data_IF_459579576466
#
_entry.id   IF_459579576466
#
_cell.length_a   1.000
_cell.length_b   1.000
_cell.length_c   1.000
_cell.angle_alpha   90.00
_cell.angle_beta   90.00
_cell.angle_gamma   90.00
#
_symmetry.space_group_name_H-M   'P 1'
#
loop_
_entity.id
_entity.type
_entity.pdbx_description
1 polymer ?
#
# COMPACT_ATOMS: atom_id res chain seq x y z
N UNK A 1 29.94 -35.05 -39.57
CA UNK A 1 29.29 -33.31 -40.11
C UNK A 1 28.47 -32.73 -39.37
N UNK A 2 29.11 -31.86 -38.90
CA UNK A 2 28.16 -31.26 -37.78
C UNK A 2 27.60 -30.12 -38.10
N UNK A 3 26.29 -30.07 -37.69
CA UNK A 3 25.59 -28.48 -37.78
C UNK A 3 24.57 -28.64 -36.24
N UNK A 4 24.49 -28.40 -35.31
CA UNK A 4 24.20 -27.87 -34.53
C UNK A 4 24.47 -26.43 -34.25
N UNK A 5 22.76 -25.85 -35.01
CA UNK A 5 22.63 -24.32 -34.61
C UNK A 5 21.48 -24.19 -33.06
N UNK A 6 22.18 -24.15 -32.24
CA UNK A 6 21.77 -23.78 -30.89
C UNK A 6 21.12 -22.68 -31.03
N UNK A 7 20.44 -21.91 -31.36
CA UNK A 7 19.91 -20.45 -31.30
C UNK A 7 20.25 -20.01 -29.86
N UNK A 8 20.69 -19.09 -30.04
CA UNK A 8 20.95 -17.72 -28.98
C UNK A 8 19.55 -17.22 -28.52
N UNK A 9 18.76 -17.57 -27.74
CA UNK A 9 18.13 -17.07 -26.53
C UNK A 9 18.75 -16.46 -26.05
N UNK A 10 19.19 -15.37 -26.39
CA UNK A 10 19.44 -14.12 -25.51
C UNK A 10 18.10 -14.13 -25.11
N UNK A 11 17.92 -14.56 -23.53
CA UNK A 11 17.24 -14.00 -22.26
C UNK A 11 17.93 -12.79 -22.35
N UNK A 12 16.45 -11.80 -22.69
CA UNK A 12 16.30 -10.19 -22.46
C UNK A 12 16.31 -10.67 -20.84
N UNK A 13 17.84 -10.56 -20.09
CA UNK A 13 17.96 -9.97 -18.38
C UNK A 13 16.96 -8.60 -18.73
N UNK A 14 16.04 -8.69 -18.23
CA UNK A 14 15.23 -7.44 -17.56
C UNK A 14 16.26 -6.77 -16.59
N UNK A 15 16.18 -5.62 -17.38
CA UNK A 15 17.09 -4.76 -16.04
C UNK A 15 17.43 -4.68 -14.94
N UNK A 16 18.18 -5.39 -13.93
CA UNK A 16 18.23 -5.81 -12.45
C UNK A 16 17.04 -4.65 -11.95
N UNK A 17 15.93 -4.87 -11.62
CA UNK A 17 14.87 -3.99 -11.28
C UNK A 17 15.96 -3.02 -9.47
N UNK A 18 16.33 -2.14 -10.06
CA UNK A 18 17.04 -1.56 -9.19
C UNK A 18 16.50 -1.14 -7.66
N UNK A 19 16.71 -2.82 -6.36
CA UNK A 19 16.30 -2.37 -5.34
C UNK A 19 16.16 -1.26 -4.61
N UNK A 20 15.04 -1.23 -4.05
CA UNK A 20 14.79 -0.07 -3.01
C UNK A 20 15.91 -0.57 -1.79
N UNK A 21 16.93 0.68 -1.75
CA UNK A 21 17.31 0.40 -0.43
C UNK A 21 16.82 0.14 0.86
N UNK A 22 17.14 -1.06 1.22
CA UNK A 22 16.91 -1.13 2.69
C UNK A 22 16.19 -0.59 3.61
N UNK A 23 17.11 0.79 3.92
CA UNK A 23 16.11 1.67 5.09
C UNK A 23 15.10 2.17 4.77
N UNK A 24 14.78 2.30 3.56
CA UNK A 24 13.51 2.81 2.87
C UNK A 24 12.15 1.55 2.72
N UNK A 25 13.13 0.53 2.44
CA UNK A 25 11.72 -0.70 2.88
C UNK A 25 11.54 -0.40 4.30
N UNK A 26 12.21 -0.53 5.04
CA UNK A 26 12.01 -0.30 6.61
C UNK A 26 11.11 0.90 7.11
N UNK A 27 11.46 1.51 6.45
CA UNK A 27 10.39 3.13 6.74
C UNK A 27 9.18 3.35 5.68
N UNK A 28 9.17 2.12 4.89
CA UNK A 28 7.64 1.86 4.20
C UNK A 28 6.57 1.23 5.33
N UNK A 29 7.73 -0.11 5.49
CA UNK A 29 6.69 -0.80 6.56
C UNK A 29 6.34 -0.14 7.64
N UNK A 30 7.22 0.87 8.15
CA UNK A 30 6.96 1.41 9.68
C UNK A 30 5.98 2.56 9.55
N UNK A 31 5.62 2.96 8.02
CA UNK A 31 4.42 3.66 7.64
C UNK A 31 3.18 3.50 8.70
N UNK A 32 2.77 5.05 8.91
CA UNK A 32 1.66 4.93 10.20
C UNK A 32 0.00 5.01 9.19
N UNK A 33 -0.71 4.33 9.08
CA UNK A 33 -2.08 4.29 8.52
C UNK A 33 -3.33 4.48 9.28
N UNK A 34 -3.41 5.70 8.94
CA UNK A 34 -4.66 5.88 9.65
C UNK A 34 -5.98 6.03 8.97
N UNK A 35 -6.94 4.99 9.37
CA UNK A 35 -8.12 4.50 8.53
C UNK A 35 -9.41 5.26 9.74
N UNK A 36 -9.89 6.64 8.44
CA UNK A 36 -11.35 7.01 9.52
C UNK A 36 -12.62 5.49 9.39
N UNK A 37 -13.37 5.52 10.39
CA UNK A 37 -14.48 4.73 10.08
C UNK A 37 -15.62 5.79 9.28
N UNK A 38 -16.22 5.12 7.94
CA UNK A 38 -17.42 5.81 7.44
C UNK A 38 -18.72 6.90 8.13
N UNK A 39 -18.37 8.10 8.35
CA UNK A 39 -19.88 8.32 9.49
C UNK A 39 -20.40 8.87 7.77
N UNK A 40 -21.12 8.60 6.85
CA UNK A 40 -22.30 9.37 6.52
C UNK A 40 -21.83 8.70 4.88
N UNK A 41 -22.93 8.64 3.79
CA UNK A 41 -23.36 7.65 2.59
C UNK A 41 -22.40 8.26 1.51
N UNK A 42 -21.17 9.36 1.96
CA UNK A 42 -20.16 9.91 0.43
C UNK A 42 -18.86 8.42 0.86
N UNK A 43 -19.20 7.37 1.18
CA UNK A 43 -18.16 5.99 1.84
C UNK A 43 -17.33 5.73 0.64
N UNK A 44 -16.59 6.30 0.11
CA UNK A 44 -15.32 6.41 -1.37
C UNK A 44 -14.29 7.05 -0.94
N UNK A 45 -13.23 6.55 -0.66
CA UNK A 45 -12.06 6.30 -0.74
C UNK A 45 -10.94 7.23 -0.31
N UNK A 46 -11.59 8.33 0.52
CA UNK A 46 -11.13 9.64 1.02
C UNK A 46 -10.13 9.12 2.33
N UNK A 47 -10.66 8.67 2.99
CA UNK A 47 -10.30 8.22 4.56
C UNK A 47 -8.96 7.68 5.32
N UNK A 48 -8.23 7.20 4.03
CA UNK A 48 -6.92 6.78 4.61
C UNK A 48 -5.77 8.06 4.64
N UNK A 49 -5.01 8.48 5.69
CA UNK A 49 -3.93 8.95 6.17
C UNK A 49 -2.96 8.17 6.01
N UNK A 50 -2.25 8.71 5.46
CA UNK A 50 -0.64 7.84 5.86
C UNK A 50 0.16 8.75 5.78
N UNK A 51 1.31 8.35 7.03
CA UNK A 51 2.61 9.60 7.06
C UNK A 51 3.41 8.30 7.17
N UNK A 52 4.29 8.93 6.29
CA UNK A 52 5.86 8.14 5.99
C UNK A 52 6.79 8.60 7.07
N UNK A 53 7.77 7.69 7.70
CA UNK A 53 8.86 8.11 8.69
C UNK A 53 9.22 9.45 7.83
N UNK A 54 9.54 10.57 8.87
CA UNK A 54 10.40 11.49 8.18
C UNK A 54 9.44 13.14 7.06
N UNK A 55 8.13 12.22 6.77
CA UNK A 55 7.85 12.96 5.96
C UNK A 55 6.19 13.53 6.23
N UNK A 56 5.87 14.44 5.61
CA UNK A 56 4.08 14.79 6.07
C UNK A 56 3.32 13.76 5.72
N UNK A 57 2.19 13.63 6.94
CA UNK A 57 1.20 12.96 6.61
C UNK A 57 -0.03 13.84 5.54
N UNK A 58 0.08 12.47 4.71
CA UNK A 58 -0.89 13.04 3.43
C UNK A 58 -2.66 11.71 3.21
N UNK A 59 -3.26 12.66 2.62
CA UNK A 59 -4.27 11.19 2.01
C UNK A 59 -4.03 10.77 0.96
N UNK A 60 -4.60 9.29 0.98
CA UNK A 60 -3.68 8.14 0.09
C UNK A 60 -4.27 8.08 -1.10
N UNK A 61 -3.42 8.69 -1.98
CA UNK A 61 -4.17 8.59 -3.62
C UNK A 61 -2.82 7.64 -4.07
N UNK A 62 -2.79 7.22 -5.57
CA UNK A 62 -1.40 6.62 -6.04
C UNK A 62 -0.53 7.87 -5.84
N UNK A 63 -0.85 9.41 -6.91
CA UNK A 63 -0.28 9.97 -7.04
C UNK A 63 0.09 10.88 -6.04
N UNK A 64 -0.09 11.05 -4.70
CA UNK A 64 0.15 11.89 -3.16
C UNK A 64 1.01 10.73 -3.12
N UNK A 65 1.06 9.37 -3.01
CA UNK A 65 2.17 8.60 -2.55
C UNK A 65 3.02 8.86 -3.45
N UNK A 66 3.17 8.34 -4.39
CA UNK A 66 4.39 8.97 -5.16
C UNK A 66 4.77 10.34 -5.00
N UNK A 67 4.57 11.43 -4.77
CA UNK A 67 4.97 12.89 -4.45
C UNK A 67 5.43 12.92 -3.04
N UNK A 68 4.87 12.33 -2.29
CA UNK A 68 5.48 12.21 -0.96
C UNK A 68 6.69 11.53 -1.01
N UNK A 69 6.97 10.48 -1.43
CA UNK A 69 7.83 9.35 -1.60
C UNK A 69 9.29 10.07 -2.15
N UNK A 70 8.84 10.56 -3.21
CA UNK A 70 10.01 11.51 -4.24
C UNK A 70 10.44 12.53 -3.08
N UNK A 71 9.76 13.40 -2.42
CA UNK A 71 10.05 14.30 -1.56
C UNK A 71 10.64 13.98 -0.32
N UNK A 72 10.40 12.69 0.01
CA UNK A 72 10.73 12.11 1.36
C UNK A 72 12.54 11.31 1.38
N UNK A 73 12.27 10.93 0.23
CA UNK A 73 13.53 10.93 -0.57
C UNK A 73 14.27 11.34 -2.19
N UNK A 74 14.78 12.31 -2.42
CA UNK A 74 14.62 12.44 -3.47
C UNK A 74 15.83 11.95 -4.29
N UNK A 75 16.93 11.15 -3.77
CA UNK A 75 18.03 9.97 -4.12
C UNK A 75 17.16 9.19 -5.01
N UNK A 76 15.90 9.03 -4.97
CA UNK A 76 15.31 7.75 -5.80
C UNK A 76 14.63 7.90 -6.73
N UNK A 77 14.96 7.45 -7.71
CA UNK A 77 14.52 7.39 -9.41
C UNK A 77 13.20 7.13 -9.54
N UNK A 78 12.12 7.34 -10.55
CA UNK A 78 10.80 7.48 -10.78
C UNK A 78 10.53 6.09 -10.75
N UNK A 79 11.26 5.20 -11.22
CA UNK A 79 11.28 3.34 -11.02
C UNK A 79 10.93 3.13 -9.95
N UNK A 80 11.95 3.45 -8.69
CA UNK A 80 12.02 2.92 -7.75
C UNK A 80 10.87 4.04 -6.78
N UNK A 81 10.35 4.97 -7.04
CA UNK A 81 8.92 5.80 -6.19
C UNK A 81 7.94 5.35 -6.91
N UNK A 82 7.90 4.49 -7.88
CA UNK A 82 6.53 3.84 -8.34
C UNK A 82 6.26 2.54 -7.46
N UNK A 83 7.59 1.99 -7.67
CA UNK A 83 7.72 0.63 -6.86
C UNK A 83 7.47 1.05 -5.48
N UNK A 84 8.17 1.91 -5.01
CA UNK A 84 7.75 2.01 -3.41
C UNK A 84 6.04 2.59 -3.18
N UNK A 85 5.58 3.34 -3.84
CA UNK A 85 4.31 3.73 -3.82
C UNK A 85 3.36 2.52 -4.06
N UNK A 86 3.87 1.69 -4.88
CA UNK A 86 3.10 0.34 -5.12
C UNK A 86 2.84 -0.59 -3.96
N UNK A 87 4.23 -0.59 -3.34
CA UNK A 87 4.40 -1.52 -2.02
C UNK A 87 3.64 -1.25 -0.85
N UNK A 88 3.89 0.46 -1.00
CA UNK A 88 2.62 1.64 0.34
C UNK A 88 1.47 1.21 0.08
N UNK A 89 0.71 1.36 -1.14
CA UNK A 89 -0.48 0.95 -1.58
C UNK A 89 -1.11 -0.79 -1.27
N UNK A 90 -0.24 -1.97 -1.54
CA UNK A 90 -0.36 -2.93 -0.88
C UNK A 90 -0.47 -2.79 0.70
N UNK A 91 0.02 -2.19 1.42
CA UNK A 91 0.12 -2.04 2.96
C UNK A 91 -1.24 -1.44 3.44
N UNK A 92 -1.51 -0.42 2.46
CA UNK A 92 -2.91 0.16 3.17
C UNK A 92 -4.09 -0.74 3.07
N UNK A 93 -3.75 -1.37 1.80
CA UNK A 93 -5.03 -2.46 2.00
C UNK A 93 -5.10 -3.75 2.45
N UNK A 94 -3.87 -4.42 2.93
CA UNK A 94 -3.99 -5.02 4.47
C UNK A 94 -4.59 -4.16 5.36
N UNK A 95 -4.25 -3.28 5.94
CA UNK A 95 -4.24 -2.50 6.98
C UNK A 95 -6.33 -2.28 6.38
N UNK A 96 -6.76 -1.64 5.69
CA UNK A 96 -7.96 -1.43 5.33
C UNK A 96 -8.81 -2.60 5.45
N UNK A 97 -8.09 -3.83 4.91
CA UNK A 97 -8.74 -5.25 5.11
C UNK A 97 -8.80 -5.88 6.68
N UNK A 98 -7.68 -5.28 7.61
CA UNK A 98 -7.67 -5.75 9.05
C UNK A 98 -9.33 -5.34 9.53
N UNK A 99 -9.08 -3.30 9.13
CA UNK A 99 -10.01 -2.75 9.83
C UNK A 99 -11.12 -3.10 9.56
N UNK A 100 -11.74 -3.37 8.10
CA UNK A 100 -13.02 -3.84 8.06
C UNK A 100 -13.51 -4.94 8.51
N UNK A 101 -12.33 -5.57 8.81
CA UNK A 101 -12.81 -7.37 9.59
C UNK A 101 -13.23 -6.87 11.15
N UNK A 102 -12.01 -6.09 11.88
CA UNK A 102 -12.17 -5.46 12.98
C UNK A 102 -13.86 -5.05 13.54
N UNK A 103 -14.22 -4.30 12.79
CA UNK A 103 -15.49 -3.26 12.43
C UNK A 103 -16.73 -4.76 12.37
N UNK A 104 -16.62 -5.37 11.28
CA UNK A 104 -17.65 -6.60 11.02
C UNK A 104 -17.51 -7.30 12.18
N UNK A 105 -16.59 -7.60 13.07
CA UNK A 105 -16.65 -8.26 14.39
C UNK A 105 -17.37 -7.50 16.09
N UNK A 106 -17.06 -6.08 15.66
CA UNK A 106 -17.31 -5.58 16.58
C UNK A 106 -19.10 -4.95 16.63
N UNK A 107 -19.90 -4.79 14.96
CA UNK A 107 -20.79 -4.75 14.80
C UNK A 107 -21.71 -6.26 15.59
N UNK A 108 -21.32 -7.21 15.90
CA UNK A 108 -22.09 -8.49 16.06
C UNK A 108 -22.17 -8.35 17.33
N UNK A 109 -21.73 -7.31 18.41
CA UNK A 109 -21.66 -7.35 19.79
C UNK A 109 -22.60 -6.69 20.21
N UNK A 110 -23.38 -5.93 19.21
CA UNK A 110 -24.19 -4.88 19.37
C UNK A 110 -25.93 -5.89 18.98
N UNK A 111 -25.79 -6.63 18.55
CA UNK A 111 -27.24 -7.52 18.15
C UNK A 111 -27.58 -8.17 19.40
N UNK A 112 -28.04 -7.06 20.54
CA UNK A 112 -29.11 -7.73 21.44
C UNK A 112 -30.04 -8.07 21.17
N UNK A 113 -30.97 -9.31 21.44
CA UNK A 113 -31.77 -9.52 20.61
C UNK A 113 -32.73 -8.94 21.64
N UNK A 114 -33.49 -8.11 21.59
CA UNK A 114 -34.82 -7.25 21.66
C UNK A 114 -35.68 -8.11 22.16
N UNK A 115 -35.78 -8.89 22.89
CA UNK A 115 -36.59 -10.10 23.53
C UNK A 115 -37.84 -8.70 23.88
N UNK A 116 -39.07 -8.92 22.70
CA UNK A 116 -40.07 -8.70 23.05
C UNK A 116 -40.80 -9.64 23.72
N UNK A 117 -41.27 -9.37 25.06
CA UNK A 117 -41.75 -9.51 25.55
C UNK A 117 -43.39 -8.96 25.21
N UNK A 118 -44.42 -9.43 25.02
CA UNK A 118 -45.83 -9.10 25.29
C UNK A 118 -46.15 -10.13 24.89
#
# INVERSE_FOLDING_TARGET
MVRSVLSLFSRRRAADPQALPDAILEALDCAFVLIRPETGDTARQDHVVVQIPGGAGFRFTAANAACAIAKTWPELDEVQVSDAAKRLSRLVAVRQAAHARAAALDGTANARPYLTRF
#
